data_IF_375410045330
#
_entry.id   IF_375410045330
#
_cell.length_a   1.000
_cell.length_b   1.000
_cell.length_c   1.000
_cell.angle_alpha   90.00
_cell.angle_beta   90.00
_cell.angle_gamma   90.00
#
_symmetry.space_group_name_H-M   'P 1'
#
loop_
_entity.id
_entity.type
_entity.pdbx_description
1 polymer ?
#
# COMPACT_ATOMS: atom_id res chain seq x y z
N UNK A 1 43.75 7.72 -14.90
CA UNK A 1 43.19 8.37 -14.43
C UNK A 1 43.85 9.14 -12.60
N UNK A 2 44.66 10.07 -12.33
CA UNK A 2 45.45 10.40 -11.26
C UNK A 2 44.60 10.31 -9.73
N UNK A 3 45.10 9.44 -8.96
CA UNK A 3 44.84 9.20 -7.71
C UNK A 3 44.29 10.29 -6.64
N UNK A 4 44.53 11.78 -7.11
CA UNK A 4 44.88 12.85 -6.29
C UNK A 4 43.54 13.72 -6.85
N UNK A 5 43.01 13.38 -8.11
CA UNK A 5 41.27 13.50 -8.47
C UNK A 5 40.29 13.12 -7.58
N UNK A 6 40.41 12.15 -7.89
CA UNK A 6 39.01 11.00 -6.77
C UNK A 6 38.81 11.55 -5.55
N UNK A 7 40.41 11.65 -4.57
CA UNK A 7 39.91 11.90 -2.81
C UNK A 7 39.65 13.50 -3.05
N UNK A 8 39.45 14.09 -4.18
CA UNK A 8 39.03 15.48 -4.27
C UNK A 8 37.62 15.72 -4.49
N UNK A 9 37.29 14.09 -5.22
CA UNK A 9 35.40 14.55 -5.57
C UNK A 9 34.93 13.68 -4.39
N UNK A 10 35.51 12.83 -4.09
CA UNK A 10 35.05 12.51 -2.51
C UNK A 10 34.89 13.42 -1.23
N UNK A 11 35.83 14.32 -1.18
CA UNK A 11 35.90 15.25 -0.10
C UNK A 11 34.67 16.35 -0.39
N UNK A 12 34.26 16.65 -1.80
CA UNK A 12 33.44 17.68 -2.26
C UNK A 12 31.90 16.98 -2.00
N UNK A 13 31.66 15.92 -2.50
CA UNK A 13 30.19 15.20 -2.05
C UNK A 13 30.00 15.39 -0.25
N UNK A 14 31.09 14.93 0.37
CA UNK A 14 30.33 15.28 2.04
C UNK A 14 29.94 16.31 2.53
N UNK A 15 31.00 17.27 1.77
CA UNK A 15 30.29 18.83 2.04
C UNK A 15 28.96 19.76 1.63
N UNK A 16 28.66 19.07 0.57
CA UNK A 16 27.66 20.15 -0.32
C UNK A 16 26.08 19.28 0.25
N UNK A 17 26.33 17.68 0.65
CA UNK A 17 25.06 17.08 0.62
C UNK A 17 24.50 17.59 1.88
N UNK A 18 24.83 17.67 3.24
CA UNK A 18 24.13 18.28 3.87
C UNK A 18 23.53 19.99 3.70
N UNK A 19 24.42 20.83 2.72
CA UNK A 19 24.11 22.09 2.80
C UNK A 19 22.65 22.77 2.18
N UNK A 20 22.18 21.14 0.94
CA UNK A 20 21.50 21.61 0.27
C UNK A 20 20.27 20.89 0.50
N UNK A 21 20.00 20.10 1.67
CA UNK A 21 19.11 19.49 2.07
C UNK A 21 17.92 20.20 2.29
N UNK A 22 17.97 21.27 3.51
CA UNK A 22 17.29 22.03 3.64
C UNK A 22 16.66 23.01 3.19
N UNK A 23 16.90 23.39 1.83
CA UNK A 23 16.51 24.17 1.19
C UNK A 23 15.87 23.45 -0.12
N UNK A 24 16.19 22.13 -0.01
CA UNK A 24 15.52 21.22 -1.31
C UNK A 24 14.04 20.59 -0.79
N UNK A 25 14.70 20.16 0.29
CA UNK A 25 13.33 19.36 0.60
C UNK A 25 11.80 19.89 1.09
N UNK A 26 11.81 21.53 1.46
CA UNK A 26 10.91 22.05 1.42
C UNK A 26 9.78 22.28 0.13
N UNK A 27 10.61 22.38 -0.92
CA UNK A 27 10.18 23.01 -1.76
C UNK A 27 9.84 21.54 -2.77
N UNK A 28 10.25 20.29 -2.65
CA UNK A 28 10.52 18.99 -3.26
C UNK A 28 9.07 18.51 -2.17
N UNK A 29 8.64 18.88 -0.76
CA UNK A 29 7.67 18.42 -0.41
C UNK A 29 6.45 19.22 -0.74
N UNK A 30 6.67 20.78 -0.83
CA UNK A 30 5.41 21.62 -1.57
C UNK A 30 4.94 21.38 -2.81
N UNK A 31 6.19 20.64 -3.85
CA UNK A 31 5.63 20.53 -5.43
C UNK A 31 4.54 19.10 -5.52
N UNK A 32 5.49 17.94 -4.28
CA UNK A 32 4.52 16.78 -4.15
C UNK A 32 3.41 17.03 -3.60
N UNK A 33 2.81 18.06 -2.45
CA UNK A 33 1.67 18.16 -2.25
C UNK A 33 0.91 19.15 -3.15
N UNK A 34 1.67 19.92 -3.74
CA UNK A 34 0.71 20.98 -4.97
C UNK A 34 -0.15 20.09 -5.59
N UNK A 35 0.92 19.09 -6.35
CA UNK A 35 0.06 18.30 -7.67
C UNK A 35 -0.80 17.30 -7.35
N UNK A 36 -0.56 16.93 -6.20
CA UNK A 36 -1.98 15.92 -5.26
C UNK A 36 -3.17 16.87 -5.11
N UNK A 37 -3.35 17.87 -4.47
CA UNK A 37 -4.12 18.52 -4.42
C UNK A 37 -4.61 19.07 -6.02
N UNK A 38 -3.95 19.83 -6.85
CA UNK A 38 -4.52 20.24 -7.54
C UNK A 38 -5.45 19.36 -8.50
N UNK A 39 -4.56 17.83 -8.63
CA UNK A 39 -5.10 17.00 -9.12
C UNK A 39 -6.68 16.58 -9.01
N UNK A 40 -6.67 16.37 -7.48
CA UNK A 40 -7.83 16.08 -6.64
C UNK A 40 -8.77 17.30 -6.72
N UNK A 41 -8.76 18.27 -6.55
CA UNK A 41 -9.56 19.71 -7.51
C UNK A 41 -9.99 19.51 -8.32
N UNK A 42 -9.06 19.06 -9.17
CA UNK A 42 -9.37 19.25 -10.85
C UNK A 42 -10.77 18.18 -11.11
N UNK A 43 -10.44 17.07 -10.65
CA UNK A 43 -11.05 15.73 -11.55
C UNK A 43 -12.25 16.39 -10.47
N UNK A 44 -12.73 16.35 -9.03
CA UNK A 44 -13.58 16.96 -8.57
C UNK A 44 -14.68 17.83 -9.24
N UNK A 45 -14.36 18.78 -9.68
CA UNK A 45 -15.04 20.17 -10.11
C UNK A 45 -15.25 20.14 -12.22
N UNK A 46 -14.90 18.62 -12.89
CA UNK A 46 -15.50 18.86 -14.07
C UNK A 46 -16.76 18.00 -14.47
N UNK A 47 -17.31 17.37 -13.52
CA UNK A 47 -17.78 16.51 -13.75
C UNK A 47 -19.44 16.18 -12.89
N UNK A 48 -19.57 16.52 -11.54
CA UNK A 48 -20.87 16.67 -11.10
C UNK A 48 -21.44 15.59 -10.33
N UNK A 49 -20.77 14.17 -10.26
CA UNK A 49 -21.66 13.39 -9.98
C UNK A 49 -20.61 12.16 -9.37
N UNK A 50 -20.82 10.86 -8.59
CA UNK A 50 -20.70 9.77 -7.88
C UNK A 50 -19.10 10.34 -7.14
N UNK A 51 -19.30 10.30 -5.87
CA UNK A 51 -18.21 10.08 -4.71
C UNK A 51 -18.67 8.43 -4.27
N UNK A 52 -19.07 7.22 -5.45
CA UNK A 52 -19.22 6.37 -4.60
C UNK A 52 -18.12 5.14 -4.76
N UNK A 53 -16.84 5.33 -5.27
CA UNK A 53 -15.50 4.85 -5.60
C UNK A 53 -14.25 5.14 -4.93
N UNK A 54 -13.91 6.15 -4.32
CA UNK A 54 -13.37 6.76 -3.59
C UNK A 54 -13.20 6.53 -1.76
N UNK A 55 -14.57 6.27 -2.13
CA UNK A 55 -15.16 5.61 -0.22
C UNK A 55 -14.66 4.57 0.16
N UNK A 56 -14.40 3.22 -0.75
CA UNK A 56 -14.41 2.00 -0.34
C UNK A 56 -12.80 2.17 0.36
N UNK A 57 -11.98 2.42 0.19
CA UNK A 57 -10.67 2.46 0.86
C UNK A 57 -9.98 3.77 1.36
N UNK A 58 -11.20 4.14 1.79
CA UNK A 58 -9.74 5.73 2.74
C UNK A 58 -10.55 5.43 4.27
N UNK A 59 -9.48 5.75 5.16
CA UNK A 59 -9.56 6.05 6.46
C UNK A 59 -7.98 5.20 6.91
N UNK A 60 -8.03 4.77 7.95
CA UNK A 60 -6.72 3.81 8.97
C UNK A 60 -6.37 2.79 8.18
N UNK A 61 -7.10 2.03 7.83
CA UNK A 61 -7.18 0.61 7.14
C UNK A 61 -7.33 0.65 5.80
N UNK A 62 -7.17 1.68 5.04
CA UNK A 62 -6.83 2.20 3.56
C UNK A 62 -5.57 0.74 3.26
N UNK A 63 -5.00 0.71 3.43
CA UNK A 63 -3.89 -0.23 3.15
C UNK A 63 -4.49 -2.00 3.15
N UNK A 64 -4.64 -2.38 4.08
CA UNK A 64 -5.56 -3.78 4.43
C UNK A 64 -5.86 -3.88 3.34
N UNK A 65 -7.05 -2.81 3.23
CA UNK A 65 -7.92 -3.00 2.29
C UNK A 65 -7.70 -3.23 0.89
N UNK A 66 -6.23 -2.56 0.36
CA UNK A 66 -5.80 -2.70 -0.71
C UNK A 66 -5.43 -4.05 -0.72
N UNK A 67 -4.36 -4.31 0.05
CA UNK A 67 -3.95 -5.71 0.40
C UNK A 67 -4.90 -6.83 -0.10
N UNK A 68 -6.12 -6.79 0.61
CA UNK A 68 -7.42 -7.28 0.89
C UNK A 68 -7.67 -7.79 -0.73
N UNK A 69 -8.21 -6.67 -1.58
CA UNK A 69 -8.50 -6.68 -2.91
C UNK A 69 -7.05 -7.53 -3.96
N UNK A 70 -6.27 -6.88 -3.61
CA UNK A 70 -4.98 -7.60 -4.63
C UNK A 70 -5.14 -9.15 -4.08
N UNK A 71 -5.09 -9.73 -2.71
CA UNK A 71 -5.38 -10.98 -2.09
C UNK A 71 -6.82 -11.95 -2.96
N UNK A 72 -8.08 -11.06 -3.09
CA UNK A 72 -9.35 -11.74 -3.67
C UNK A 72 -8.57 -11.36 -5.25
N UNK A 73 -8.14 -10.57 -5.93
CA UNK A 73 -7.61 -10.84 -7.42
C UNK A 73 -6.86 -12.17 -7.40
N UNK A 74 -5.84 -12.23 -6.88
CA UNK A 74 -4.74 -13.62 -7.18
C UNK A 74 -5.53 -15.21 -6.62
N UNK A 75 -7.06 -14.95 -5.50
CA UNK A 75 -7.63 -16.30 -5.72
C UNK A 75 -8.71 -16.24 -6.57
N UNK A 76 -9.03 -15.28 -7.24
CA UNK A 76 -9.77 -15.37 -8.41
C UNK A 76 -8.94 -16.28 -9.59
N UNK A 77 -7.51 -15.57 -9.57
CA UNK A 77 -6.58 -16.42 -11.03
C UNK A 77 -6.53 -17.51 -10.32
N UNK A 78 -6.62 -17.71 -9.52
CA UNK A 78 -6.20 -19.67 -9.00
C UNK A 78 -7.45 -20.46 -9.19
N UNK A 79 -8.57 -19.33 -9.30
CA UNK A 79 -9.93 -20.42 -9.23
C UNK A 79 -9.97 -20.47 -11.12
N UNK A 80 -9.56 -19.56 -11.91
CA UNK A 80 -9.68 -19.77 -13.38
C UNK A 80 -8.62 -20.63 -13.34
N UNK A 81 -7.31 -20.43 -13.40
CA UNK A 81 -5.90 -21.13 -14.23
C UNK A 81 -5.44 -21.80 -13.09
N UNK A 82 -5.27 -22.00 -11.99
CA UNK A 82 -4.79 -23.40 -10.87
C UNK A 82 -4.72 -24.38 -10.89
N UNK A 83 -3.93 -25.17 -10.05
CA UNK A 83 -4.39 -26.59 -10.10
C UNK A 83 -5.65 -26.80 -9.02
N UNK A 84 -5.84 -28.16 -8.92
CA UNK A 84 -7.22 -28.06 -7.99
C UNK A 84 -7.14 -28.33 -6.83
N UNK A 85 -6.07 -28.30 -6.17
CA UNK A 85 -5.68 -27.48 -4.55
C UNK A 85 -5.75 -26.35 -4.73
N UNK A 86 -4.92 -25.88 -5.56
CA UNK A 86 -5.38 -23.77 -5.51
C UNK A 86 -6.61 -23.44 -6.05
N UNK A 87 -7.22 -24.39 -6.64
CA UNK A 87 -8.62 -23.67 -6.92
C UNK A 87 -9.30 -24.22 -5.66
N UNK A 88 -9.51 -24.88 -4.68
CA UNK A 88 -9.82 -25.56 -3.22
C UNK A 88 -9.47 -24.57 -2.55
N UNK A 89 -7.92 -24.44 -2.06
CA UNK A 89 -7.68 -23.08 -1.19
C UNK A 89 -8.06 -21.58 -1.67
N UNK A 90 -8.31 -21.34 -2.69
CA UNK A 90 -9.04 -20.23 -3.19
C UNK A 90 -10.16 -19.95 -2.70
N UNK A 91 -11.26 -21.62 -3.24
CA UNK A 91 -12.27 -21.47 -2.46
C UNK A 91 -12.75 -21.49 -0.79
N UNK A 92 -11.89 -21.69 -0.28
CA UNK A 92 -12.00 -21.72 1.41
C UNK A 92 -11.26 -20.54 1.77
N UNK A 93 -10.39 -20.14 0.97
CA UNK A 93 -9.95 -18.68 1.73
C UNK A 93 -10.77 -17.16 1.44
N UNK A 94 -11.40 -17.22 0.60
CA UNK A 94 -12.60 -16.35 -0.09
C UNK A 94 -13.28 -16.04 1.39
N UNK A 95 -13.55 -17.02 2.12
CA UNK A 95 -14.89 -16.64 3.12
C UNK A 95 -13.81 -15.94 4.33
N UNK A 96 -12.49 -16.40 4.14
CA UNK A 96 -11.66 -15.38 5.09
C UNK A 96 -11.19 -13.98 5.07
N UNK A 97 -10.74 -13.84 3.71
CA UNK A 97 -10.95 -12.76 3.14
C UNK A 97 -12.09 -12.10 3.15
N UNK A 98 -12.98 -12.06 3.28
CA UNK A 98 -14.65 -11.39 3.67
C UNK A 98 -14.83 -11.38 5.14
N UNK A 99 -13.77 -12.50 5.91
CA UNK A 99 -14.10 -11.96 7.50
C UNK A 99 -13.23 -10.81 8.13
N UNK A 100 -12.25 -10.84 7.17
CA UNK A 100 -10.78 -9.70 7.16
C UNK A 100 -11.50 -8.78 6.83
N UNK A 101 -11.92 -8.09 5.52
CA UNK A 101 -12.49 -6.85 5.69
C UNK A 101 -13.29 -6.50 6.47
N UNK A 102 -14.11 -6.97 7.01
CA UNK A 102 -15.46 -6.73 7.78
C UNK A 102 -14.48 -6.55 9.16
N UNK A 103 -13.30 -7.07 9.75
CA UNK A 103 -12.72 -7.06 10.37
C UNK A 103 -12.44 -5.45 10.63
N UNK A 104 -11.40 -4.85 9.43
CA UNK A 104 -10.84 -3.75 8.81
C UNK A 104 -11.78 -2.62 9.42
N UNK A 105 -12.95 -2.60 8.65
CA UNK A 105 -14.15 -1.95 8.73
C UNK A 105 -14.69 -1.43 10.08
N UNK A 106 -14.84 -3.14 11.15
CA UNK A 106 -14.92 -3.30 12.82
C UNK A 106 -13.87 -2.31 13.55
N UNK A 107 -12.60 -2.69 13.36
CA UNK A 107 -11.87 -1.85 13.58
C UNK A 107 -11.63 -0.12 13.67
N UNK A 108 -11.80 0.40 12.35
CA UNK A 108 -12.02 2.16 12.78
C UNK A 108 -12.71 2.44 13.14
N UNK A 109 -14.06 1.71 13.87
CA UNK A 109 -14.92 2.05 15.09
C UNK A 109 -14.30 2.18 16.42
N UNK A 110 -12.35 1.11 16.40
CA UNK A 110 -12.48 0.99 17.94
C UNK A 110 -11.41 2.71 18.29
N UNK A 111 -10.71 2.72 19.35
CA UNK A 111 -10.09 3.56 19.77
C UNK A 111 -8.57 3.50 19.92
N UNK A 112 -7.89 4.68 19.17
CA UNK A 112 -6.32 4.42 18.95
C UNK A 112 -5.57 3.37 18.74
N UNK A 113 -5.62 2.98 20.18
CA UNK A 113 -4.88 1.83 20.73
C UNK A 113 -5.25 0.50 20.19
N UNK A 114 -6.61 -0.13 20.95
CA UNK A 114 -7.40 -1.20 19.97
C UNK A 114 -7.65 -1.02 18.96
N UNK A 115 -7.48 -0.18 18.10
CA UNK A 115 -7.41 -0.26 16.36
C UNK A 115 -5.95 -0.50 15.79
N UNK A 116 -5.24 -0.11 16.31
CA UNK A 116 -3.36 -0.10 15.92
C UNK A 116 -3.59 -1.84 16.47
N UNK A 117 -3.96 -2.11 17.55
CA UNK A 117 -2.85 -3.89 17.35
C UNK A 117 -4.36 -4.91 16.61
N UNK A 118 -5.58 -4.35 16.48
CA UNK A 118 -6.66 -4.83 15.40
C UNK A 118 -6.04 -4.85 14.31
N UNK A 119 -5.37 -3.76 13.63
CA UNK A 119 -4.86 -3.95 12.61
C UNK A 119 -3.64 -4.37 12.50
N UNK A 120 -2.54 -4.55 13.19
CA UNK A 120 -1.91 -5.21 13.12
C UNK A 120 -2.07 -6.74 13.37
N UNK A 121 -2.65 -7.34 13.82
CA UNK A 121 -3.32 -8.89 13.99
C UNK A 121 -4.01 -9.26 12.42
N UNK A 122 -5.01 -8.20 12.01
CA UNK A 122 -5.49 -8.63 10.59
C UNK A 122 -4.17 -8.85 9.30
N UNK A 123 -3.13 -7.75 10.05
CA UNK A 123 -1.93 -7.42 8.86
C UNK A 123 -1.10 -8.79 8.60
N UNK A 124 -0.75 -9.67 10.02
CA UNK A 124 -0.24 -10.75 9.87
C UNK A 124 -1.08 -11.94 9.38
N UNK A 125 -2.52 -11.84 9.57
CA UNK A 125 -2.97 -12.76 8.96
C UNK A 125 -3.11 -13.06 7.54
N UNK A 126 -3.06 -11.40 6.58
CA UNK A 126 -3.28 -11.30 5.50
C UNK A 126 -1.51 -11.63 4.93
N UNK A 127 -0.95 -11.93 6.18
CA UNK A 127 0.70 -12.21 5.75
C UNK A 127 0.87 -13.57 5.23
N UNK A 128 0.26 -14.23 6.14
CA UNK A 128 -0.28 -15.74 6.24
C UNK A 128 -0.77 -16.46 4.84
N UNK A 129 -1.52 -15.48 4.17
CA UNK A 129 -2.71 -15.90 3.58
C UNK A 129 -1.92 -15.32 1.98
N UNK A 130 -1.20 -14.29 1.77
CA UNK A 130 -0.55 -14.26 0.60
C UNK A 130 0.80 -14.85 0.27
N UNK A 131 1.31 -15.44 1.82
CA UNK A 131 2.73 -16.69 1.66
C UNK A 131 1.96 -17.74 1.11
N UNK A 132 0.75 -18.28 1.31
CA UNK A 132 -0.27 -19.35 0.60
C UNK A 132 -0.64 -19.36 -0.46
N UNK A 133 -0.85 -18.00 -0.98
CA UNK A 133 -1.39 -17.76 -2.33
C UNK A 133 -0.16 -17.62 -3.08
N UNK A 134 1.12 -16.98 -3.06
CA UNK A 134 2.36 -17.30 -3.68
C UNK A 134 2.70 -18.51 -3.61
N UNK A 135 2.82 -19.46 -2.57
CA UNK A 135 3.30 -21.17 -2.66
C UNK A 135 2.20 -21.47 -3.74
N UNK A 136 0.85 -21.41 -4.16
CA UNK A 136 0.17 -22.26 -4.58
C UNK A 136 0.09 -21.34 -6.18
N UNK A 137 0.84 -20.36 -6.76
CA UNK A 137 1.08 -19.51 -7.75
C UNK A 137 2.59 -20.45 -8.17
N UNK A 138 2.92 -21.04 -7.21
CA UNK A 138 4.48 -21.36 -7.98
C UNK A 138 6.03 -20.22 -7.75
N UNK A 139 5.05 -18.68 -6.93
CA UNK A 139 6.46 -18.04 -6.60
C UNK A 139 7.06 -17.78 -5.49
#
# INVERSE_FOLDING_TARGET
MSAKKARQALTVTKVILPAVIPVVTPIAVRAAGACRDAYDKYQARKLGVAVDSLGEYSGHGAALHARIAGLSDGLNELRVGGTAEGVKFATEAAGTVRQLSSAVRAAEHMPPGRRKDAHRAIAAELDALEASLLHHLGV
#
